data_IF_131147422294
#
_entry.id   IF_131147422294
#
_cell.length_a   1.000
_cell.length_b   1.000
_cell.length_c   1.000
_cell.angle_alpha   90.00
_cell.angle_beta   90.00
_cell.angle_gamma   90.00
#
_symmetry.space_group_name_H-M   'P 1'
#
loop_
_entity.id
_entity.type
_entity.pdbx_description
1 polymer ?
#
# COMPACT_ATOMS: atom_id res chain seq x y z
N UNK A 1 -11.46 10.79 15.55
CA UNK A 1 -10.87 9.65 16.73
C UNK A 1 -9.35 9.68 16.01
N UNK A 2 -8.61 10.22 16.98
CA UNK A 2 -7.10 9.26 16.41
C UNK A 2 -7.00 7.85 16.45
N UNK A 3 -6.86 6.98 15.32
CA UNK A 3 -6.29 5.54 15.58
C UNK A 3 -4.65 5.75 15.81
N UNK A 4 -4.24 5.06 16.80
CA UNK A 4 -2.77 4.97 16.89
C UNK A 4 -1.92 5.04 15.67
N UNK A 5 -0.94 5.95 15.75
CA UNK A 5 0.67 6.28 14.83
C UNK A 5 0.88 4.63 14.14
N UNK A 6 1.07 3.95 15.24
CA UNK A 6 1.55 2.88 14.48
C UNK A 6 0.63 1.86 13.93
N UNK A 7 -0.72 1.99 14.33
CA UNK A 7 -1.75 1.07 13.22
C UNK A 7 -1.72 2.20 11.59
N UNK A 8 -1.27 3.46 11.21
CA UNK A 8 -1.52 4.12 10.25
C UNK A 8 -0.51 4.02 9.89
N UNK A 9 0.87 3.42 9.99
CA UNK A 9 2.26 2.82 9.34
C UNK A 9 1.94 1.33 8.66
N UNK A 10 1.29 0.73 9.97
CA UNK A 10 0.80 -0.83 9.60
C UNK A 10 0.29 -0.57 8.01
N UNK A 11 -0.85 0.07 8.80
CA UNK A 11 -2.04 0.29 6.98
C UNK A 11 -1.03 0.47 5.68
N UNK A 12 -0.56 1.47 5.94
CA UNK A 12 0.29 2.22 4.63
C UNK A 12 1.29 1.18 4.50
N UNK A 13 2.37 0.31 5.25
CA UNK A 13 2.91 -0.19 4.53
C UNK A 13 2.56 -1.76 4.13
N UNK A 14 1.36 -2.05 4.46
CA UNK A 14 0.41 -3.01 4.44
C UNK A 14 0.04 -3.25 3.11
N UNK A 15 -0.53 -1.93 3.02
CA UNK A 15 -0.94 -1.71 1.52
C UNK A 15 0.13 -2.04 0.06
N UNK A 16 1.24 -1.20 0.19
CA UNK A 16 2.33 -1.67 0.01
C UNK A 16 2.56 -3.42 -0.74
N UNK A 17 2.66 -3.80 0.46
CA UNK A 17 3.20 -5.53 0.54
C UNK A 17 2.01 -6.01 -0.23
N UNK A 18 0.97 -5.66 0.08
CA UNK A 18 -0.29 -6.88 -0.29
C UNK A 18 -0.32 -6.11 -1.44
N UNK A 19 -0.19 -5.25 -2.44
CA UNK A 19 -0.72 -4.68 -3.75
C UNK A 19 0.80 -5.02 -4.42
N UNK A 20 1.72 -5.51 -3.94
CA UNK A 20 3.12 -5.91 -4.60
C UNK A 20 2.52 -7.15 -5.13
N UNK A 21 2.64 -8.11 -3.74
CA UNK A 21 2.17 -9.45 -3.77
C UNK A 21 0.83 -9.77 -4.51
N UNK A 22 -0.03 -9.04 -5.01
CA UNK A 22 -1.14 -9.42 -5.64
C UNK A 22 -0.90 -9.28 -6.88
N UNK A 23 -0.18 -7.71 -7.11
CA UNK A 23 0.42 -8.11 -8.71
C UNK A 23 1.26 -8.73 -9.20
N UNK A 24 2.05 -9.16 -8.25
CA UNK A 24 2.35 -10.79 -8.56
C UNK A 24 2.13 -11.59 -8.73
N UNK A 25 1.07 -12.23 -7.83
CA UNK A 25 -0.15 -13.39 -7.97
C UNK A 25 -0.84 -13.60 -9.23
N UNK A 26 -1.05 -12.01 -9.68
CA UNK A 26 -1.61 -11.95 -10.78
C UNK A 26 -1.07 -11.42 -12.14
N UNK A 27 0.34 -12.31 -11.70
CA UNK A 27 0.83 -12.50 -13.55
C UNK A 27 2.19 -11.00 -13.90
N UNK A 28 2.53 -10.10 -12.71
CA UNK A 28 3.14 -9.18 -13.14
C UNK A 28 4.38 -9.62 -13.89
N UNK A 29 4.66 -8.76 -15.03
CA UNK A 29 5.85 -9.26 -16.08
C UNK A 29 7.47 -9.49 -15.44
N UNK A 30 7.30 -8.22 -14.21
CA UNK A 30 8.37 -8.46 -13.40
C UNK A 30 8.67 -8.11 -12.29
N UNK A 31 8.96 -7.84 -11.36
CA UNK A 31 9.36 -7.61 -10.02
C UNK A 31 8.72 -5.89 -9.66
N UNK A 32 9.75 -5.59 -10.83
CA UNK A 32 9.61 -3.81 -11.09
C UNK A 32 8.80 -3.34 -11.16
N UNK A 33 7.56 -4.03 -12.23
CA UNK A 33 6.24 -3.52 -12.55
C UNK A 33 5.25 -4.07 -11.24
N UNK A 34 5.69 -5.30 -10.36
CA UNK A 34 4.79 -5.43 -9.17
C UNK A 34 4.92 -4.32 -7.99
N UNK A 35 5.99 -3.92 -8.26
CA UNK A 35 6.45 -2.84 -6.98
C UNK A 35 5.90 -1.20 -7.55
N UNK A 36 5.44 -1.30 -8.96
CA UNK A 36 4.94 0.24 -9.15
C UNK A 36 2.95 -0.13 -8.79
N UNK A 37 2.46 -1.07 -8.67
CA UNK A 37 1.19 -1.52 -8.12
C UNK A 37 1.18 -1.77 -6.50
N UNK A 38 2.50 -1.81 -6.12
CA UNK A 38 2.73 -1.63 -4.81
C UNK A 38 2.59 -0.01 -4.35
N UNK A 39 3.48 0.55 -5.16
CA UNK A 39 3.86 2.29 -4.78
C UNK A 39 2.26 3.05 -5.01
N UNK A 40 1.48 2.44 -5.88
CA UNK A 40 0.04 3.12 -6.26
C UNK A 40 -0.83 2.45 -4.71
N UNK A 41 -0.89 1.35 -4.32
CA UNK A 41 -1.60 0.79 -3.45
C UNK A 41 -1.26 1.68 -1.92
N UNK A 42 0.39 1.93 -1.71
CA UNK A 42 0.60 2.54 -0.63
C UNK A 42 0.11 4.25 -0.99
N UNK A 43 0.21 5.14 -1.77
CA UNK A 43 -0.23 6.66 -2.14
C UNK A 43 -1.60 6.65 -1.82
N UNK A 44 -2.33 5.69 -2.07
CA UNK A 44 -3.97 5.93 -2.25
C UNK A 44 -4.00 5.71 -1.00
N UNK A 45 -3.34 4.77 0.14
CA UNK A 45 -3.83 4.60 1.42
C UNK A 45 -3.31 5.53 2.60
N UNK A 46 -1.76 6.18 2.25
CA UNK A 46 -1.40 7.15 2.76
C UNK A 46 -2.36 8.89 2.10
N UNK A 47 -2.96 8.96 1.11
CA UNK A 47 -3.78 10.29 1.34
C UNK A 47 -5.32 9.91 1.57
N UNK A 48 -5.39 8.50 1.60
CA UNK A 48 -6.78 7.98 2.64
C UNK A 48 -6.49 8.30 4.38
N UNK A 49 -5.18 8.34 4.89
CA UNK A 49 -4.76 8.38 5.87
C UNK A 49 -4.91 10.04 6.21
N UNK A 50 -4.46 10.61 5.33
CA UNK A 50 -4.07 12.19 5.47
C UNK A 50 -5.35 12.74 5.32
N UNK A 51 -6.27 12.38 4.62
CA UNK A 51 -7.55 12.78 4.57
C UNK A 51 -8.81 12.75 5.89
N UNK A 52 -8.07 11.42 6.77
CA UNK A 52 -9.26 10.42 7.65
C UNK A 52 -7.94 11.50 9.02
N UNK A 53 -7.34 11.68 9.13
CA UNK A 53 -6.34 12.48 10.20
C UNK A 53 -6.93 14.37 10.50
#
# INVERSE_FOLDING_TARGET
MIRSQSVQLAAIFGAFVVGTLVALLLGAASLGSALVFGQMAFAAVLVWVLLKS
#
